data_IF_022660375912
#
_entry.id   IF_022660375912
#
_cell.length_a   1.000
_cell.length_b   1.000
_cell.length_c   1.000
_cell.angle_alpha   90.00
_cell.angle_beta   90.00
_cell.angle_gamma   90.00
#
_symmetry.space_group_name_H-M   'P 1'
#
loop_
_entity.id
_entity.type
_entity.pdbx_description
1 polymer ?
#
# COMPACT_ATOMS: atom_id res chain seq x y z
N UNK A 1 -55.47 -6.66 21.24
CA UNK A 1 -56.60 -7.50 21.76
C UNK A 1 -56.38 -7.99 23.33
N UNK A 2 -56.41 -6.68 24.32
CA UNK A 2 -56.31 -8.00 25.66
C UNK A 2 -57.80 -8.06 26.06
N UNK A 3 -58.38 -9.50 25.72
CA UNK A 3 -59.78 -9.49 26.53
C UNK A 3 -60.11 -10.66 26.21
N UNK A 4 -60.32 -11.55 27.35
CA UNK A 4 -61.05 -12.93 27.34
C UNK A 4 -60.09 -13.86 28.55
N UNK A 5 -59.84 -13.44 29.64
CA UNK A 5 -59.25 -14.59 30.68
C UNK A 5 -60.11 -13.42 32.09
N UNK A 6 -61.46 -13.54 32.32
CA UNK A 6 -61.91 -13.35 33.55
C UNK A 6 -63.61 -13.76 33.61
N UNK A 7 -63.61 -14.83 34.53
CA UNK A 7 -65.13 -15.37 35.31
C UNK A 7 -65.12 -17.00 34.55
N UNK A 8 -64.89 -17.95 35.06
CA UNK A 8 -66.20 -18.02 36.58
C UNK A 8 -65.29 -18.86 37.63
N UNK A 9 -66.23 -19.01 38.97
CA UNK A 9 -66.18 -19.60 39.60
C UNK A 9 -65.45 -21.02 40.16
N UNK A 10 -65.33 -20.91 41.54
CA UNK A 10 -64.26 -21.56 42.92
C UNK A 10 -64.91 -23.19 42.43
N UNK A 11 -63.98 -23.77 41.79
CA UNK A 11 -63.89 -24.99 41.64
C UNK A 11 -62.48 -25.40 42.04
N UNK A 12 -61.75 -26.30 42.70
CA UNK A 12 -60.39 -26.94 43.11
C UNK A 12 -60.35 -27.34 41.80
N UNK A 13 -59.48 -26.78 41.06
CA UNK A 13 -58.93 -27.82 39.78
C UNK A 13 -56.91 -27.26 40.06
N UNK A 14 -56.37 -28.03 40.90
CA UNK A 14 -55.24 -28.25 40.40
C UNK A 14 -54.61 -27.27 39.08
N UNK A 15 -54.05 -26.37 38.84
CA UNK A 15 -53.71 -26.04 38.04
C UNK A 15 -52.23 -26.12 37.66
N UNK A 16 -51.56 -27.57 37.10
CA UNK A 16 -50.70 -27.61 36.75
C UNK A 16 -50.49 -26.35 36.32
N UNK A 17 -49.51 -25.43 36.57
CA UNK A 17 -48.74 -23.84 36.40
C UNK A 17 -48.22 -23.95 34.73
N UNK A 18 -48.49 -24.00 33.64
CA UNK A 18 -47.94 -23.73 32.23
C UNK A 18 -47.51 -22.85 32.50
N UNK A 19 -45.79 -22.51 32.76
CA UNK A 19 -45.17 -21.37 32.40
C UNK A 19 -44.61 -20.96 31.07
N UNK A 20 -45.24 -20.48 30.17
CA UNK A 20 -44.81 -19.98 28.67
C UNK A 20 -43.72 -18.85 28.34
N UNK A 21 -42.39 -19.11 27.74
CA UNK A 21 -41.28 -18.56 28.05
C UNK A 21 -41.15 -18.18 26.62
N UNK A 22 -41.01 -16.73 26.17
CA UNK A 22 -40.56 -16.60 24.67
C UNK A 22 -39.49 -15.86 24.21
N UNK A 23 -38.60 -16.83 23.64
CA UNK A 23 -36.97 -15.69 23.40
C UNK A 23 -37.02 -15.75 21.83
N UNK A 24 -36.20 -15.21 21.60
CA UNK A 24 -35.15 -14.53 20.94
C UNK A 24 -33.32 -14.88 20.25
N UNK A 25 -33.30 -15.65 19.48
CA UNK A 25 -32.44 -15.92 18.80
C UNK A 25 -31.69 -16.14 17.89
N UNK A 26 -30.53 -15.44 17.26
CA UNK A 26 -30.18 -15.00 16.11
C UNK A 26 -29.27 -16.25 15.87
N UNK A 27 -28.65 -16.50 14.20
CA UNK A 27 -28.04 -17.37 14.01
C UNK A 27 -27.49 -16.57 12.39
N UNK A 28 -26.47 -16.42 11.96
CA UNK A 28 -25.39 -16.18 10.67
C UNK A 28 -25.95 -17.58 10.17
N UNK A 29 -26.56 -17.07 8.82
CA UNK A 29 -26.58 -18.31 8.04
C UNK A 29 -25.01 -19.15 7.18
N UNK A 30 -25.02 -20.70 7.62
CA UNK A 30 -24.06 -21.43 7.80
C UNK A 30 -23.79 -21.63 8.66
N UNK A 31 -24.18 -21.44 9.49
CA UNK A 31 -23.40 -21.54 11.41
C UNK A 31 -24.57 -22.47 11.91
N UNK A 32 -24.57 -22.39 13.41
CA UNK A 32 -24.72 -23.41 14.33
C UNK A 32 -25.69 -22.57 14.94
N UNK A 33 -26.80 -22.87 15.75
CA UNK A 33 -27.95 -22.47 16.49
C UNK A 33 -28.25 -23.14 17.33
N UNK A 34 -28.26 -22.09 19.05
CA UNK A 34 -28.44 -23.56 19.72
C UNK A 34 -29.99 -22.68 20.38
N UNK A 35 -31.11 -23.20 20.24
CA UNK A 35 -32.46 -23.17 20.72
C UNK A 35 -32.24 -23.44 21.90
N UNK A 36 -32.43 -22.64 23.01
CA UNK A 36 -32.70 -23.08 24.67
C UNK A 36 -33.67 -23.66 24.98
N UNK A 37 -33.70 -24.68 25.76
CA UNK A 37 -35.06 -25.26 26.73
C UNK A 37 -34.53 -25.66 27.76
N UNK A 38 -34.78 -25.19 29.18
CA UNK A 38 -34.76 -25.25 30.69
C UNK A 38 -35.52 -26.26 31.06
N UNK A 39 -35.66 -26.88 31.94
CA UNK A 39 -36.63 -27.47 32.62
C UNK A 39 -35.91 -28.13 33.92
N UNK A 40 -36.08 -27.14 34.89
CA UNK A 40 -35.53 -27.72 36.47
C UNK A 40 -36.86 -28.77 36.95
N UNK A 41 -36.45 -29.71 37.41
CA UNK A 41 -37.06 -31.13 38.47
C UNK A 41 -36.42 -31.14 39.44
N UNK A 42 -37.19 -31.58 40.44
CA UNK A 42 -36.36 -32.51 41.96
C UNK A 42 -36.81 -34.00 41.48
N UNK A 43 -37.44 -34.33 40.74
CA UNK A 43 -38.23 -35.54 39.74
C UNK A 43 -37.22 -36.21 39.58
N UNK A 44 -36.94 -37.83 39.88
CA UNK A 44 -36.28 -39.20 39.28
C UNK A 44 -36.67 -39.35 38.22
N UNK A 45 -37.91 -39.10 37.43
CA UNK A 45 -38.64 -39.81 36.37
C UNK A 45 -38.28 -38.68 35.14
N UNK A 46 -37.39 -39.36 34.16
CA UNK A 46 -37.65 -38.61 32.84
C UNK A 46 -38.55 -37.84 32.28
N UNK A 47 -38.42 -37.10 32.16
CA UNK A 47 -39.48 -35.95 31.11
C UNK A 47 -39.90 -36.17 30.08
N UNK A 48 -40.78 -36.17 29.06
CA UNK A 48 -41.01 -36.41 27.89
C UNK A 48 -40.31 -34.60 27.44
N UNK A 49 -39.91 -34.94 25.97
CA UNK A 49 -39.28 -33.54 25.28
C UNK A 49 -40.00 -33.11 23.90
N UNK A 50 -40.51 -32.30 23.67
CA UNK A 50 -41.18 -32.58 21.91
C UNK A 50 -40.91 -31.00 21.60
N UNK A 51 -39.46 -30.97 20.44
CA UNK A 51 -39.35 -30.00 19.82
C UNK A 51 -40.37 -29.62 18.23
N UNK A 52 -40.84 -28.74 18.17
CA UNK A 52 -41.99 -28.41 17.51
C UNK A 52 -41.45 -27.34 16.71
N UNK A 53 -41.28 -27.12 15.28
CA UNK A 53 -41.27 -26.15 13.99
C UNK A 53 -42.38 -25.45 13.59
N UNK A 54 -43.07 -24.36 13.50
CA UNK A 54 -44.13 -23.98 13.16
C UNK A 54 -44.56 -24.18 11.90
N UNK A 55 -45.75 -25.03 11.06
CA UNK A 55 -45.95 -24.65 9.70
C UNK A 55 -44.69 -26.11 9.24
N UNK A 56 -44.07 -26.47 9.92
CA UNK A 56 -42.97 -27.66 9.25
C UNK A 56 -43.52 -29.01 10.44
N UNK A 57 -44.03 -28.98 11.46
CA UNK A 57 -44.29 -30.33 12.20
C UNK A 57 -43.11 -30.39 13.18
N UNK A 58 -43.26 -31.84 14.01
CA UNK A 58 -41.84 -32.04 14.84
C UNK A 58 -40.60 -32.54 14.47
N UNK A 59 -39.65 -31.56 14.81
CA UNK A 59 -38.30 -31.49 14.52
C UNK A 59 -37.80 -32.36 15.76
N UNK A 60 -37.87 -32.88 16.85
CA UNK A 60 -37.10 -33.71 17.45
C UNK A 60 -38.47 -34.26 18.62
N UNK A 61 -38.68 -35.42 18.69
CA UNK A 61 -39.54 -35.93 19.94
C UNK A 61 -38.92 -36.88 20.78
N UNK A 62 -38.61 -36.86 22.16
CA UNK A 62 -38.28 -37.97 23.41
C UNK A 62 -39.80 -38.55 24.43
N UNK A 63 -40.20 -39.61 24.25
CA UNK A 63 -40.90 -40.03 24.77
C UNK A 63 -40.42 -40.30 26.38
N UNK A 64 -41.49 -40.59 27.66
CA UNK A 64 -40.93 -40.67 29.04
C UNK A 64 -40.32 -42.58 29.08
N UNK A 65 -40.86 -42.77 28.25
CA UNK A 65 -40.32 -44.61 27.85
C UNK A 65 -38.91 -43.94 27.14
N UNK A 66 -38.39 -43.44 26.73
CA UNK A 66 -36.71 -43.20 25.90
C UNK A 66 -37.12 -43.12 24.68
N UNK A 67 -38.35 -43.75 24.01
CA UNK A 67 -38.42 -43.37 22.73
C UNK A 67 -37.98 -41.86 21.96
N UNK A 68 -37.26 -42.16 20.72
CA UNK A 68 -37.30 -40.55 20.59
C UNK A 68 -37.28 -41.20 18.67
N UNK A 69 -38.16 -39.89 18.36
CA UNK A 69 -38.44 -39.85 17.02
C UNK A 69 -38.00 -38.35 16.30
N UNK A 70 -37.54 -38.19 15.33
CA UNK A 70 -36.64 -37.27 14.84
C UNK A 70 -37.61 -36.86 12.84
N UNK A 71 -37.72 -35.85 13.03
CA UNK A 71 -38.55 -35.46 11.51
C UNK A 71 -37.66 -35.69 10.60
N UNK A 72 -38.22 -36.13 9.54
CA UNK A 72 -36.96 -37.11 8.53
C UNK A 72 -36.43 -35.57 7.63
N UNK A 73 -37.27 -34.24 7.36
CA UNK A 73 -36.37 -33.10 6.85
C UNK A 73 -35.47 -32.98 8.33
N UNK A 74 -35.44 -33.04 9.53
CA UNK A 74 -33.93 -32.98 10.32
C UNK A 74 -33.12 -33.58 10.82
N UNK A 75 -33.03 -34.89 9.73
CA UNK A 75 -32.56 -35.91 10.89
C UNK A 75 -30.99 -36.00 10.77
N UNK A 76 -30.29 -34.96 9.92
CA UNK A 76 -28.76 -35.22 10.38
C UNK A 76 -28.46 -33.65 10.65
N UNK A 77 -29.22 -32.63 10.52
CA UNK A 77 -28.81 -31.15 10.83
C UNK A 77 -29.56 -30.64 12.21
N UNK A 78 -30.30 -31.55 13.22
CA UNK A 78 -30.97 -31.62 14.81
C UNK A 78 -29.93 -31.75 15.23
N UNK A 79 -29.53 -31.94 16.43
CA UNK A 79 -28.92 -32.78 17.51
C UNK A 79 -29.41 -31.99 18.73
N UNK A 80 -29.17 -32.96 19.55
CA UNK A 80 -29.83 -32.51 21.02
C UNK A 80 -28.50 -33.35 22.17
N UNK A 81 -27.81 -32.74 22.88
CA UNK A 81 -26.64 -32.98 23.59
C UNK A 81 -27.47 -33.86 24.88
N UNK A 82 -26.97 -35.12 24.55
CA UNK A 82 -27.94 -35.90 25.49
C UNK A 82 -27.26 -36.30 26.46
N UNK A 83 -26.00 -35.96 27.11
CA UNK A 83 -25.52 -35.62 28.35
C UNK A 83 -25.79 -34.61 29.10
N UNK A 84 -26.37 -34.14 28.47
CA UNK A 84 -26.82 -32.44 29.07
C UNK A 84 -28.29 -32.61 30.19
N UNK A 85 -28.58 -33.74 29.56
CA UNK A 85 -30.59 -33.84 29.57
C UNK A 85 -30.66 -34.13 31.19
N UNK A 86 -29.59 -35.20 31.87
CA UNK A 86 -29.59 -35.34 33.23
C UNK A 86 -29.55 -33.55 33.90
N UNK A 87 -29.23 -32.70 33.57
CA UNK A 87 -29.02 -31.53 34.29
C UNK A 87 -30.22 -30.58 33.93
N UNK A 88 -31.49 -31.13 33.32
CA UNK A 88 -32.60 -30.27 32.71
C UNK A 88 -32.09 -29.32 31.52
N UNK A 89 -30.94 -29.68 30.80
CA UNK A 89 -31.29 -28.54 29.54
C UNK A 89 -31.24 -29.41 28.35
N UNK A 90 -32.59 -29.52 27.74
CA UNK A 90 -32.80 -29.53 26.59
C UNK A 90 -33.02 -29.09 24.99
N UNK A 91 -32.18 -27.82 25.27
CA UNK A 91 -32.01 -27.26 24.02
C UNK A 91 -31.49 -28.16 22.65
N UNK A 92 -32.00 -27.82 22.10
CA UNK A 92 -32.20 -27.71 20.33
C UNK A 92 -30.89 -26.88 19.56
N UNK A 93 -29.82 -28.12 18.96
CA UNK A 93 -28.91 -27.55 18.25
C UNK A 93 -28.86 -27.78 16.91
N UNK A 94 -29.14 -26.69 15.86
CA UNK A 94 -29.27 -27.01 14.54
C UNK A 94 -27.81 -26.46 13.91
N UNK A 95 -27.31 -27.40 13.35
CA UNK A 95 -26.33 -27.31 12.41
C UNK A 95 -26.54 -26.57 11.03
N UNK A 96 -25.48 -25.54 10.20
CA UNK A 96 -25.76 -25.11 8.76
C UNK A 96 -26.92 -24.55 8.89
N UNK A 97 -27.09 -23.54 9.50
CA UNK A 97 -28.25 -23.12 9.54
C UNK A 97 -28.92 -22.27 8.05
N UNK A 98 -30.14 -22.76 7.58
CA UNK A 98 -30.43 -21.46 6.49
C UNK A 98 -31.46 -20.88 6.43
N UNK A 99 -31.71 -19.75 5.56
CA UNK A 99 -32.66 -18.77 5.93
C UNK A 99 -34.32 -19.48 6.02
N UNK A 100 -34.57 -20.60 4.98
CA UNK A 100 -35.59 -21.27 5.54
C UNK A 100 -35.83 -21.82 6.79
N UNK A 101 -34.65 -22.49 7.88
CA UNK A 101 -34.79 -22.65 9.06
C UNK A 101 -35.36 -21.21 9.79
N UNK A 102 -35.42 -20.03 9.81
CA UNK A 102 -36.03 -18.94 10.75
C UNK A 102 -37.16 -19.26 10.69
N UNK A 103 -37.66 -18.82 12.01
CA UNK A 103 -39.32 -18.95 12.56
C UNK A 103 -39.82 -19.34 13.38
N UNK A 104 -40.36 -19.46 14.17
CA UNK A 104 -41.25 -20.28 15.81
C UNK A 104 -40.89 -21.26 15.76
N UNK A 105 -40.03 -21.48 16.52
CA UNK A 105 -39.70 -23.07 17.46
C UNK A 105 -40.72 -22.85 18.99
N UNK A 106 -40.96 -24.42 19.27
CA UNK A 106 -41.82 -24.95 20.03
C UNK A 106 -41.02 -25.41 21.23
N UNK A 107 -40.46 -25.87 22.55
CA UNK A 107 -39.91 -26.76 23.29
C UNK A 107 -41.04 -26.82 24.39
N UNK A 108 -41.82 -28.17 24.42
CA UNK A 108 -42.84 -28.34 25.29
C UNK A 108 -42.02 -29.76 26.33
N UNK A 109 -41.77 -29.38 27.33
CA UNK A 109 -41.40 -30.59 28.46
C UNK A 109 -42.12 -30.62 29.24
N UNK A 110 -42.51 -31.91 29.22
CA UNK A 110 -43.63 -33.08 30.44
C UNK A 110 -43.24 -33.43 31.08
N UNK A 111 -42.69 -33.34 32.70
CA UNK A 111 -42.14 -33.82 33.86
C UNK A 111 -43.66 -34.15 34.37
N UNK A 112 -43.59 -34.76 35.58
CA UNK A 112 -43.96 -35.70 36.75
C UNK A 112 -45.13 -34.51 37.07
N UNK A 113 -45.04 -33.48 37.70
CA UNK A 113 -45.56 -32.61 38.11
C UNK A 113 -46.11 -31.25 37.54
N UNK A 114 -44.99 -31.08 36.23
CA UNK A 114 -45.03 -30.06 35.90
C UNK A 114 -45.01 -29.72 34.16
N UNK A 115 -45.42 -29.52 33.37
CA UNK A 115 -45.35 -29.30 31.73
C UNK A 115 -44.76 -27.56 32.08
N UNK A 116 -43.94 -27.56 31.14
CA UNK A 116 -42.69 -26.25 30.39
C UNK A 116 -43.03 -26.13 28.94
N UNK A 117 -43.35 -24.73 28.38
CA UNK A 117 -43.33 -24.68 27.23
C UNK A 117 -42.58 -23.03 26.50
N UNK A 118 -41.47 -23.71 26.17
CA UNK A 118 -41.03 -22.26 25.41
C UNK A 118 -41.24 -21.85 23.78
N UNK A 119 -41.33 -21.08 23.46
CA UNK A 119 -41.34 -20.65 22.37
C UNK A 119 -40.08 -19.20 22.08
N UNK A 120 -39.30 -20.12 21.08
CA UNK A 120 -38.04 -19.42 20.53
C UNK A 120 -37.91 -19.11 19.10
N UNK A 121 -38.17 -17.68 18.74
CA UNK A 121 -37.92 -17.29 17.79
C UNK A 121 -36.36 -17.21 16.78
N UNK A 122 -36.52 -17.73 16.17
CA UNK A 122 -35.65 -18.08 15.31
C UNK A 122 -34.99 -16.93 14.52
N UNK A 123 -34.22 -16.02 14.43
CA UNK A 123 -33.51 -14.98 13.25
C UNK A 123 -32.59 -15.47 12.85
N UNK A 124 -32.55 -15.54 11.74
CA UNK A 124 -31.39 -15.74 10.66
C UNK A 124 -30.86 -15.09 9.95
N UNK A 125 -29.72 -14.28 9.83
CA UNK A 125 -28.96 -13.36 9.16
C UNK A 125 -27.96 -13.67 8.09
N UNK A 126 -28.20 -12.88 6.80
CA UNK A 126 -27.33 -13.14 5.53
C UNK A 126 -26.90 -12.18 5.34
N UNK A 127 -25.43 -11.83 5.31
CA UNK A 127 -24.69 -11.22 4.50
C UNK A 127 -24.45 -11.36 3.50
N UNK A 128 -24.98 -10.85 2.02
CA UNK A 128 -24.43 -11.10 0.74
C UNK A 128 -23.33 -9.99 0.07
N UNK A 129 -22.80 -10.33 -0.81
CA UNK A 129 -22.19 -9.41 -1.25
C UNK A 129 -21.99 -9.50 -3.08
N UNK A 130 -22.22 -8.61 -3.69
CA UNK A 130 -22.65 -8.68 -5.20
C UNK A 130 -22.06 -7.32 -6.24
N UNK A 131 -21.07 -7.69 -6.95
CA UNK A 131 -20.47 -9.49 -7.46
C UNK A 131 -19.72 -9.57 -6.34
N UNK A 132 -19.73 -10.98 -5.82
CA UNK A 132 -18.73 -11.28 -4.75
C UNK A 132 -17.41 -11.05 -4.66
N UNK A 133 -16.84 -10.19 -6.32
CA UNK A 133 -15.56 -10.33 -6.12
C UNK A 133 -15.50 -8.94 -7.19
N UNK A 134 -15.74 -7.42 -6.92
CA UNK A 134 -16.13 -6.21 -7.35
C UNK A 134 -14.85 -6.23 -8.23
N UNK A 135 -14.91 -5.60 -9.31
CA UNK A 135 -13.60 -4.77 -9.46
C UNK A 135 -13.37 -3.72 -9.08
N UNK A 136 -11.88 -3.09 -8.84
CA UNK A 136 -11.86 -1.82 -8.56
C UNK A 136 -12.79 -0.58 -9.94
N UNK A 137 -13.31 0.11 -9.05
CA UNK A 137 -14.47 1.12 -9.50
C UNK A 137 -15.52 0.70 -10.24
N UNK A 138 -16.14 -0.71 -9.91
CA UNK A 138 -17.11 -0.91 -10.05
C UNK A 138 -18.07 -0.82 -9.07
N UNK A 139 -19.66 -1.12 -9.03
CA UNK A 139 -20.76 -0.68 -8.51
C UNK A 139 -20.95 -2.25 -7.58
N UNK A 140 -20.67 -2.10 -6.42
CA UNK A 140 -20.93 -2.92 -5.86
C UNK A 140 -21.77 -3.14 -4.43
N UNK A 141 -22.62 -4.14 -4.44
CA UNK A 141 -23.93 -4.27 -3.28
C UNK A 141 -23.80 -5.11 -2.49
N UNK A 142 -23.87 -4.45 -1.03
CA UNK A 142 -23.43 -5.84 0.51
C UNK A 142 -25.09 -5.28 0.87
N UNK A 143 -25.90 -6.49 0.57
CA UNK A 143 -27.17 -7.05 1.85
C UNK A 143 -27.06 -7.27 2.86
N UNK A 144 -27.64 -7.38 3.59
CA UNK A 144 -28.24 -7.68 5.19
C UNK A 144 -29.35 -8.27 4.90
N UNK A 145 -29.97 -9.74 4.59
CA UNK A 145 -30.79 -10.70 4.69
C UNK A 145 -31.52 -11.02 6.27
N UNK A 146 -32.39 -10.78 6.65
CA UNK A 146 -33.17 -11.29 8.11
C UNK A 146 -34.77 -11.67 7.63
N UNK A 147 -34.39 -13.09 8.44
CA UNK A 147 -35.61 -14.09 7.90
C UNK A 147 -35.71 -14.82 9.49
N UNK A 148 -37.01 -14.73 10.39
CA UNK A 148 -38.30 -13.84 9.69
C UNK A 148 -37.45 -12.28 9.98
N UNK A 149 -38.11 -11.25 9.07
CA UNK A 149 -38.03 -9.92 9.48
C UNK A 149 -39.15 -9.42 10.29
N UNK A 150 -39.28 -9.48 11.89
CA UNK A 150 -39.70 -9.15 12.55
C UNK A 150 -40.28 -7.22 12.71
N UNK A 151 -41.30 -7.03 12.78
CA UNK A 151 -41.50 -5.44 12.74
C UNK A 151 -40.68 -4.47 14.27
N UNK A 152 -40.14 -4.02 14.02
CA UNK A 152 -39.36 -3.00 15.00
C UNK A 152 -38.16 -3.83 14.89
N UNK A 153 -37.63 -4.35 13.48
CA UNK A 153 -36.28 -4.94 13.72
C UNK A 153 -35.21 -3.57 13.07
N UNK A 154 -34.00 -3.60 13.42
CA UNK A 154 -32.79 -2.06 13.48
C UNK A 154 -31.88 -3.35 12.36
N UNK A 155 -30.84 -2.52 11.74
CA UNK A 155 -29.93 -2.89 10.58
C UNK A 155 -28.54 -1.87 11.14
N UNK A 156 -28.35 -2.18 11.66
CA UNK A 156 -26.59 -1.24 11.52
C UNK A 156 -25.52 -1.97 10.70
N UNK A 157 -24.29 -0.98 10.20
CA UNK A 157 -23.10 -1.77 9.68
C UNK A 157 -21.95 -1.26 10.33
N UNK A 158 -21.36 -2.41 10.23
CA UNK A 158 -19.71 -2.12 10.56
C UNK A 158 -18.75 -2.64 9.60
N UNK A 159 -17.94 -2.02 9.28
CA UNK A 159 -16.76 -1.60 8.56
C UNK A 159 -15.60 -2.14 9.38
N UNK A 160 -14.90 -3.61 8.87
CA UNK A 160 -13.48 -3.96 9.85
C UNK A 160 -13.55 -3.11 11.43
N UNK A 161 -14.82 -3.79 11.92
CA UNK A 161 -14.84 -3.05 13.59
C UNK A 161 -15.46 -1.77 13.44
N UNK A 162 -15.63 -0.94 12.29
CA UNK A 162 -15.73 0.23 12.65
C UNK A 162 -17.28 0.63 12.12
N UNK A 163 -17.97 1.48 12.64
CA UNK A 163 -19.27 2.07 12.35
C UNK A 163 -19.44 2.71 10.92
N UNK A 164 -20.45 1.84 10.17
CA UNK A 164 -20.14 2.48 8.61
C UNK A 164 -21.89 3.03 8.84
N UNK A 165 -21.59 4.75 8.34
CA UNK A 165 -22.88 5.04 8.82
C UNK A 165 -24.09 4.70 7.58
N UNK A 166 -24.86 3.73 7.42
CA UNK A 166 -26.08 3.43 7.19
C UNK A 166 -27.24 3.00 8.14
N UNK A 167 -28.25 3.04 7.65
CA UNK A 167 -29.20 1.89 8.31
C UNK A 167 -30.04 1.30 7.25
N UNK A 168 -29.70 1.18 6.34
CA UNK A 168 -29.81 0.69 4.95
C UNK A 168 -29.71 -0.85 5.02
N UNK A 169 -30.74 -1.70 4.81
CA UNK A 169 -30.29 -2.75 5.01
C UNK A 169 -29.16 -3.42 3.38
N UNK A 170 -29.70 -2.58 2.54
CA UNK A 170 -28.19 -2.65 1.43
C UNK A 170 -27.84 -1.59 1.22
N UNK A 171 -26.21 -1.91 1.35
CA UNK A 171 -25.08 -0.73 0.73
C UNK A 171 -24.72 -0.81 -0.69
N UNK A 172 -25.10 0.51 -1.31
CA UNK A 172 -24.23 0.54 -2.54
C UNK A 172 -23.24 1.37 -2.44
N UNK A 173 -21.76 0.87 -3.10
CA UNK A 173 -20.51 1.67 -3.00
C UNK A 173 -19.63 1.10 -3.93
N UNK A 174 -18.97 2.34 -4.47
CA UNK A 174 -17.86 1.67 -5.47
C UNK A 174 -16.90 1.13 -4.91
N UNK A 175 -16.58 -0.39 -5.70
CA UNK A 175 -15.50 -1.32 -4.93
C UNK A 175 -13.96 -0.04 -5.23
N UNK A 176 -13.78 -0.15 -4.03
CA UNK A 176 -12.05 0.61 -3.67
C UNK A 176 -11.22 -0.11 -2.38
N UNK A 177 -9.86 0.16 -2.06
CA UNK A 177 -9.55 -0.15 -1.19
C UNK A 177 -9.61 -0.05 0.31
N UNK A 178 -10.77 1.09 0.42
CA UNK A 178 -10.89 1.81 1.55
C UNK A 178 -12.55 0.89 2.23
N UNK A 179 -12.82 0.47 1.09
CA UNK A 179 -14.49 -0.30 1.21
C UNK A 179 -14.31 -1.97 1.64
N UNK A 180 -12.58 -2.35 1.20
CA UNK A 180 -11.92 -4.07 1.63
C UNK A 180 -12.34 -4.17 2.63
N UNK A 181 -12.38 -5.59 3.26
CA UNK A 181 -12.42 -5.80 4.50
C UNK A 181 -13.76 -6.82 5.00
N UNK A 182 -13.76 -6.72 6.22
CA UNK A 182 -14.95 -7.60 7.07
C UNK A 182 -16.30 -6.49 6.95
N UNK A 183 -17.14 -6.93 6.72
CA UNK A 183 -18.55 -6.66 6.41
C UNK A 183 -19.39 -7.27 7.62
N UNK A 184 -19.76 -6.56 8.81
CA UNK A 184 -20.68 -7.16 9.45
C UNK A 184 -22.10 -6.67 9.81
N UNK A 185 -23.06 -7.45 9.28
CA UNK A 185 -24.07 -6.43 9.65
C UNK A 185 -24.84 -6.81 10.94
N UNK A 186 -25.10 -6.35 12.03
CA UNK A 186 -25.86 -5.92 13.15
C UNK A 186 -27.28 -5.79 12.80
N UNK A 187 -28.05 -6.76 13.89
CA UNK A 187 -29.48 -6.85 14.06
C UNK A 187 -29.72 -6.52 15.36
N UNK A 188 -30.89 -5.62 15.86
CA UNK A 188 -31.59 -5.24 17.10
C UNK A 188 -33.19 -5.97 16.62
N UNK A 189 -33.02 -6.82 17.59
CA UNK A 189 -34.64 -6.63 17.77
C UNK A 189 -34.70 -6.97 19.08
N UNK A 190 -36.09 -6.18 20.11
CA UNK A 190 -36.23 -6.76 21.45
C UNK A 190 -35.19 -6.93 22.37
N UNK A 191 -33.98 -5.50 22.64
CA UNK A 191 -33.30 -5.41 23.10
C UNK A 191 -32.23 -6.33 23.00
N UNK A 192 -31.86 -7.60 22.13
CA UNK A 192 -30.84 -8.50 21.46
C UNK A 192 -30.38 -7.79 20.05
N UNK A 193 -28.62 -7.79 20.14
CA UNK A 193 -28.44 -8.24 19.11
C UNK A 193 -27.67 -9.82 18.59
N UNK A 194 -27.72 -9.34 17.16
CA UNK A 194 -27.96 -10.71 16.29
C UNK A 194 -26.41 -10.49 15.25
N UNK A 195 -25.70 -10.60 15.12
CA UNK A 195 -24.38 -10.02 13.55
C UNK A 195 -24.40 -11.55 12.71
N UNK A 196 -23.96 -11.06 11.71
CA UNK A 196 -23.53 -12.20 10.37
C UNK A 196 -22.34 -11.35 9.74
N UNK A 197 -21.62 -11.88 9.37
CA UNK A 197 -20.51 -10.66 8.49
C UNK A 197 -20.21 -11.86 6.67
N UNK A 198 -20.11 -10.51 6.02
CA UNK A 198 -19.14 -11.00 5.18
C UNK A 198 -17.85 -10.37 4.37
N UNK A 199 -16.80 -11.24 4.30
CA UNK A 199 -15.38 -10.38 3.69
C UNK A 199 -15.67 -9.59 2.24
N UNK A 200 -15.67 -8.62 1.75
CA UNK A 200 -15.62 -7.61 1.09
C UNK A 200 -14.17 -7.49 0.23
N UNK A 201 -13.34 -8.30 -0.96
CA UNK A 201 -12.28 -8.13 -1.31
C UNK A 201 -12.43 -7.40 -2.95
N UNK A 202 -11.66 -6.84 -3.30
CA UNK A 202 -11.71 -6.17 -4.39
C UNK A 202 -10.65 -6.43 -5.42
N UNK A 203 -10.94 -7.18 -6.51
CA UNK A 203 -9.95 -7.52 -7.72
C UNK A 203 -9.41 -5.72 -8.47
N UNK A 204 -8.10 -5.94 -8.98
CA UNK A 204 -7.87 -4.90 -10.06
C UNK A 204 -6.37 -4.74 -9.79
N UNK A 205 -6.08 -3.45 -10.01
CA UNK A 205 -4.93 -2.48 -10.21
C UNK A 205 -4.34 -2.59 -8.58
N UNK A 206 -3.54 -3.16 -7.94
CA UNK A 206 -3.00 -2.59 -6.89
C UNK A 206 -1.87 -1.82 -6.64
N UNK A 207 -0.78 -1.24 -7.57
CA UNK A 207 0.33 -0.59 -7.85
C UNK A 207 0.00 0.06 -9.13
N UNK A 208 -0.07 1.38 -9.13
CA UNK A 208 -0.27 2.58 -8.34
C UNK A 208 -1.24 2.34 -7.38
N UNK A 209 -0.95 2.76 -6.05
CA UNK A 209 -1.91 2.78 -5.17
C UNK A 209 -3.39 3.64 -4.95
N UNK A 210 -3.10 4.45 -5.75
CA UNK A 210 -4.27 5.49 -6.15
C UNK A 210 -4.32 6.03 -7.51
N UNK A 211 -5.12 6.75 -8.16
CA UNK A 211 -5.30 7.21 -9.51
C UNK A 211 -3.72 8.47 -9.47
N UNK A 212 -3.56 9.02 -10.90
CA UNK A 212 -2.34 9.79 -10.08
C UNK A 212 -1.51 9.92 -9.02
N UNK A 213 -1.46 9.07 -8.83
CA UNK A 213 -0.11 8.89 -7.45
C UNK A 213 1.09 8.95 -8.21
N UNK A 214 2.10 9.95 -7.29
CA UNK A 214 3.08 10.59 -7.66
C UNK A 214 4.45 9.40 -7.62
N UNK A 215 5.47 9.60 -8.09
CA UNK A 215 6.57 8.74 -8.29
C UNK A 215 7.70 9.81 -8.15
N UNK A 216 8.72 9.54 -7.00
CA UNK A 216 9.92 10.36 -7.27
C UNK A 216 10.67 9.68 -7.68
N UNK A 217 11.92 10.27 -8.67
CA UNK A 217 13.29 9.68 -9.09
C UNK A 217 13.80 11.08 -9.51
N UNK A 218 15.46 10.82 -9.29
CA UNK A 218 16.53 11.84 -9.36
C UNK A 218 16.69 11.71 -10.74
N UNK A 219 17.45 12.74 -11.26
CA UNK A 219 18.51 12.61 -12.63
C UNK A 219 19.38 11.75 -12.03
N UNK A 220 19.57 10.43 -13.24
CA UNK A 220 20.30 9.87 -13.20
C UNK A 220 20.17 8.61 -12.16
N UNK A 221 19.39 8.46 -11.66
CA UNK A 221 19.13 6.89 -10.50
C UNK A 221 18.22 6.27 -11.41
N UNK A 222 18.27 5.05 -11.15
CA UNK A 222 17.29 3.89 -11.46
C UNK A 222 15.70 3.75 -10.47
N UNK A 223 15.05 3.99 -11.44
CA UNK A 223 13.36 3.86 -11.05
C UNK A 223 12.16 3.04 -10.90
N UNK A 224 11.87 2.13 -10.94
CA UNK A 224 10.26 1.00 -11.32
C UNK A 224 9.64 1.96 -10.90
N UNK A 225 8.41 1.93 -12.35
CA UNK A 225 7.18 2.46 -12.36
C UNK A 225 6.41 1.17 -12.17
N UNK A 226 5.86 1.32 -10.63
CA UNK A 226 4.27 -0.11 -10.53
C UNK A 226 3.31 0.13 -11.64
N UNK A 227 3.43 -1.14 -12.05
CA UNK A 227 2.34 -1.75 -12.32
C UNK A 227 1.44 -3.37 -12.45
N UNK A 228 1.14 -3.18 -11.04
CA UNK A 228 0.64 -4.63 -10.36
C UNK A 228 -1.07 -4.66 -10.49
N UNK A 229 -1.11 -5.89 -10.37
CA UNK A 229 -2.65 -6.57 -10.36
C UNK A 229 -2.26 -7.11 -9.39
N UNK A 230 -3.61 -7.49 -8.60
CA UNK A 230 -3.88 -8.45 -7.29
C UNK A 230 -3.61 -9.40 -8.14
N UNK A 231 -2.59 -10.85 -6.96
CA UNK A 231 -1.64 -12.22 -7.17
C UNK A 231 -3.22 -12.82 -7.56
N UNK A 232 -2.48 -13.31 -8.37
CA UNK A 232 -3.41 -15.00 -9.08
C UNK A 232 -4.44 -14.07 -10.34
N UNK A 233 -4.61 -12.81 -10.47
CA UNK A 233 -5.17 -11.85 -11.92
C UNK A 233 -3.89 -11.85 -12.74
N UNK A 234 -4.50 -12.50 -13.95
CA UNK A 234 -3.53 -12.49 -15.09
C UNK A 234 -4.43 -11.78 -16.15
N UNK A 235 -4.54 -10.19 -16.56
CA UNK A 235 -4.67 -9.76 -17.67
C UNK A 235 -4.35 -9.73 -18.82
N UNK A 236 -5.40 -9.76 -19.91
CA UNK A 236 -5.41 -10.34 -21.29
C UNK A 236 -4.19 -8.34 -21.76
N UNK A 237 -3.56 -8.61 -22.58
CA UNK A 237 -3.06 -7.46 -22.85
C UNK A 237 -2.33 -6.14 -21.63
N UNK A 238 -1.73 -6.65 -20.68
CA UNK A 238 -1.08 -5.64 -20.10
C UNK A 238 -0.16 -4.73 -20.72
N UNK A 239 -0.35 -3.36 -20.12
CA UNK A 239 0.24 -2.54 -20.67
C UNK A 239 0.62 -1.33 -19.77
N UNK A 240 1.66 -0.86 -20.33
CA UNK A 240 2.83 0.12 -19.05
C UNK A 240 3.18 1.49 -20.21
N UNK A 241 2.21 2.57 -20.09
CA UNK A 241 2.27 3.69 -21.15
C UNK A 241 2.79 4.78 -20.90
N UNK A 242 3.77 5.69 -21.67
CA UNK A 242 3.80 7.16 -20.70
C UNK A 242 2.29 8.13 -21.78
N UNK A 243 1.89 8.61 -20.84
CA UNK A 243 0.85 9.81 -22.01
C UNK A 243 1.45 10.96 -22.51
N UNK A 244 0.94 11.28 -23.71
CA UNK A 244 1.63 12.70 -23.99
C UNK A 244 0.65 13.70 -24.02
N UNK A 245 0.95 14.97 -23.59
CA UNK A 245 0.17 15.91 -23.03
C UNK A 245 -0.98 16.30 -24.56
N UNK A 246 -2.26 16.47 -24.22
CA UNK A 246 -2.32 17.11 -25.62
C UNK A 246 -3.44 15.77 -26.14
N UNK A 247 -3.23 14.74 -26.25
CA UNK A 247 -3.76 13.71 -27.24
C UNK A 247 -5.08 13.09 -26.88
N UNK A 248 -5.94 13.97 -27.63
CA UNK A 248 -7.21 13.53 -27.76
C UNK A 248 -7.50 12.10 -28.51
N UNK A 249 -6.76 11.68 -29.31
CA UNK A 249 -6.89 10.88 -30.26
C UNK A 249 -6.32 9.20 -29.81
N UNK A 250 -7.50 8.46 -30.01
CA UNK A 250 -7.58 7.01 -29.99
C UNK A 250 -6.88 6.55 -31.36
N UNK A 251 -5.66 6.12 -31.19
CA UNK A 251 -5.12 4.82 -32.05
C UNK A 251 -3.78 4.32 -32.28
N UNK A 252 -3.00 4.46 -31.27
CA UNK A 252 -1.83 3.25 -31.41
C UNK A 252 -1.02 3.62 -30.17
N UNK A 253 -1.07 2.48 -29.15
CA UNK A 253 -0.55 2.17 -27.78
C UNK A 253 0.87 2.52 -28.39
N UNK A 254 1.02 3.82 -27.27
CA UNK A 254 2.19 4.40 -27.84
C UNK A 254 3.21 4.03 -26.00
N UNK A 255 3.76 2.67 -27.06
CA UNK A 255 4.89 1.65 -26.22
C UNK A 255 5.28 2.75 -25.07
N UNK A 256 6.02 2.13 -24.31
CA UNK A 256 6.78 2.90 -22.96
C UNK A 256 8.12 2.85 -23.83
N UNK A 257 9.08 4.27 -23.74
CA UNK A 257 10.39 4.35 -24.30
C UNK A 257 11.15 3.13 -24.01
N UNK A 258 11.96 2.73 -25.03
CA UNK A 258 12.93 1.91 -25.04
C UNK A 258 13.58 1.88 -24.15
N UNK A 259 13.95 2.62 -23.19
CA UNK A 259 14.96 2.72 -22.14
C UNK A 259 14.29 1.87 -21.05
N UNK A 260 13.11 2.10 -20.85
CA UNK A 260 12.83 0.62 -19.74
C UNK A 260 12.60 -0.46 -20.31
N UNK A 261 13.13 -1.00 -18.92
CA UNK A 261 13.40 -2.83 -19.11
C UNK A 261 12.33 -3.31 -18.11
N UNK A 262 11.17 -3.77 -18.59
CA UNK A 262 10.09 -4.68 -18.36
C UNK A 262 10.80 -5.86 -17.20
N UNK A 263 9.93 -6.04 -16.09
CA UNK A 263 10.36 -6.94 -14.83
C UNK A 263 10.07 -8.19 -15.36
N UNK A 264 9.80 -8.74 -16.25
CA UNK A 264 9.13 -10.06 -16.82
C UNK A 264 9.40 -10.09 -18.05
N UNK A 265 10.41 -10.49 -18.93
CA UNK A 265 10.12 -11.22 -20.21
C UNK A 265 9.94 -12.48 -20.36
N UNK A 266 9.65 -13.17 -19.28
CA UNK A 266 9.27 -14.51 -19.28
C UNK A 266 7.99 -15.22 -20.03
N UNK A 267 7.50 -16.10 -20.50
CA UNK A 267 6.58 -16.83 -20.83
C UNK A 267 5.40 -17.15 -20.01
N UNK A 268 5.41 -16.87 -18.66
CA UNK A 268 4.84 -17.13 -17.53
C UNK A 268 3.69 -16.03 -17.47
N UNK A 269 2.78 -16.03 -17.19
CA UNK A 269 1.45 -15.31 -17.15
C UNK A 269 1.91 -14.96 -15.50
N UNK A 270 2.15 -12.90 -15.38
CA UNK A 270 2.12 -13.01 -14.22
C UNK A 270 1.21 -11.41 -13.76
N UNK A 271 1.79 -11.31 -12.65
CA UNK A 271 0.59 -10.03 -12.44
C UNK A 271 1.73 -9.05 -11.79
N UNK A 272 2.40 -8.88 -12.06
CA UNK A 272 3.28 -8.28 -12.10
C UNK A 272 4.16 -7.62 -13.65
N UNK A 273 3.80 -6.08 -14.38
CA UNK A 273 3.71 -5.95 -15.12
C UNK A 273 4.53 -4.56 -14.72
N UNK A 274 5.36 -4.41 -13.90
CA UNK A 274 6.24 -3.17 -13.74
C UNK A 274 7.59 -2.82 -15.01
N UNK A 275 7.91 -1.61 -14.40
CA UNK A 275 8.94 -1.30 -15.64
C UNK A 275 10.40 -0.54 -14.81
N UNK A 276 11.22 -0.92 -14.94
CA UNK A 276 12.62 -0.13 -14.23
C UNK A 276 13.17 0.66 -15.66
N UNK A 277 13.64 1.79 -15.44
CA UNK A 277 14.18 2.73 -16.26
C UNK A 277 15.49 2.81 -15.12
N UNK A 278 17.22 2.17 -15.84
CA UNK A 278 18.02 2.41 -15.13
C UNK A 278 18.64 3.96 -14.60
N UNK A 279 18.80 5.26 -15.83
CA UNK A 279 19.34 6.60 -15.74
C UNK A 279 17.88 7.28 -16.00
N UNK A 280 17.57 7.80 -15.16
CA UNK A 280 16.09 9.05 -15.45
C UNK A 280 16.53 10.20 -15.98
N UNK A 281 15.84 10.47 -16.91
CA UNK A 281 16.60 11.91 -17.70
C UNK A 281 15.52 12.92 -17.14
N UNK A 282 15.47 14.22 -17.11
CA UNK A 282 14.82 14.58 -16.77
C UNK A 282 13.57 15.44 -17.78
N UNK A 283 13.59 14.67 -18.91
CA UNK A 283 11.96 14.61 -19.86
C UNK A 283 11.92 13.47 -19.66
N UNK A 284 11.89 12.30 -18.74
CA UNK A 284 11.17 11.39 -18.83
C UNK A 284 10.05 11.46 -17.83
N UNK A 285 10.20 12.62 -17.25
CA UNK A 285 8.87 13.42 -16.07
C UNK A 285 7.35 12.95 -17.21
N UNK A 286 6.64 12.93 -16.65
CA UNK A 286 5.20 12.97 -17.04
C UNK A 286 4.20 12.00 -16.48
N UNK A 287 3.07 11.66 -16.89
CA UNK A 287 1.96 11.19 -16.85
C UNK A 287 2.01 9.49 -17.48
N UNK A 288 2.04 8.34 -16.54
CA UNK A 288 2.26 6.72 -17.32
C UNK A 288 0.89 6.18 -16.72
N UNK A 289 0.21 5.14 -17.75
CA UNK A 289 -1.02 4.81 -17.40
C UNK A 289 -0.39 3.29 -17.80
N UNK A 290 -0.94 2.42 -16.17
CA UNK A 290 -0.87 1.21 -16.34
C UNK A 290 -2.46 0.92 -16.46
N UNK A 291 -2.68 -0.04 -17.40
CA UNK A 291 -3.56 -1.17 -17.95
C UNK A 291 -3.52 -2.40 -18.11
N UNK A 292 -5.01 -3.30 -18.27
CA UNK A 292 -5.22 -4.29 -18.87
C UNK A 292 -6.55 -4.86 -18.52
N UNK A 293 -6.54 -5.59 -19.25
CA UNK A 293 -8.07 -6.67 -19.53
C UNK A 293 -8.51 -7.59 -18.65
N UNK A 294 -9.33 -7.51 -17.46
CA UNK A 294 -9.68 -8.73 -16.51
C UNK A 294 -10.92 -9.26 -16.64
N UNK A 295 -10.96 -10.39 -17.35
CA UNK A 295 -12.74 -11.03 -17.41
C UNK A 295 -13.42 -9.89 -18.96
N UNK A 296 -12.83 -9.33 -19.60
CA UNK A 296 -13.73 -7.86 -20.75
C UNK A 296 -13.62 -7.07 -19.92
N UNK A 297 -13.69 -6.69 -18.60
CA UNK A 297 -13.14 -5.15 -18.08
C UNK A 297 -12.20 -4.95 -18.18
N UNK A 298 -12.10 -3.45 -18.90
CA UNK A 298 -10.78 -2.35 -19.11
C UNK A 298 -10.28 -1.97 -17.88
N UNK A 299 -9.12 -2.37 -17.39
CA UNK A 299 -8.99 -1.58 -15.94
C UNK A 299 -7.42 -0.59 -16.28
N UNK A 300 -7.79 0.59 -15.74
CA UNK A 300 -7.10 1.68 -15.94
C UNK A 300 -6.24 2.42 -14.76
N UNK A 301 -4.99 2.59 -14.61
CA UNK A 301 -4.39 3.98 -13.76
C UNK A 301 -3.28 4.23 -13.86
N UNK A 302 -3.92 5.65 -13.82
CA UNK A 302 -2.14 6.53 -13.75
C UNK A 302 -1.55 6.87 -12.89
N UNK A 303 -0.36 6.92 -13.00
CA UNK A 303 0.52 7.62 -12.06
C UNK A 303 1.57 8.70 -12.96
N UNK A 304 2.12 9.71 -11.80
CA UNK A 304 3.26 10.89 -12.59
C UNK A 304 4.35 10.25 -11.81
N UNK A 305 5.70 10.41 -13.25
CA UNK A 305 6.57 10.29 -12.41
C UNK A 305 7.10 12.16 -12.46
N UNK A 306 7.77 12.12 -11.11
CA UNK A 306 8.67 13.32 -10.78
C UNK A 306 9.50 13.36 -10.79
N UNK A 307 10.21 14.10 -11.66
CA UNK A 307 12.08 14.66 -11.58
C UNK A 307 12.14 15.37 -11.16
N UNK A 308 13.25 15.36 -9.95
CA UNK A 308 14.38 16.20 -9.02
C UNK A 308 15.65 15.90 -10.03
N UNK A 309 16.25 17.40 -9.82
CA UNK A 309 17.98 17.93 -10.35
C UNK A 309 18.02 18.89 -9.41
N UNK A 310 19.51 19.01 -9.79
CA UNK A 310 19.90 20.23 -9.09
C UNK A 310 21.02 21.00 -10.27
N UNK A 311 20.36 22.04 -10.20
CA UNK A 311 20.78 23.23 -11.26
C UNK A 311 21.56 24.35 -10.47
N UNK A 312 22.79 24.08 -10.90
CA UNK A 312 24.15 25.02 -10.48
C UNK A 312 24.10 25.93 -11.00
N UNK A 313 24.42 27.46 -10.87
CA UNK A 313 24.98 28.35 -10.81
C UNK A 313 25.66 29.38 -10.11
N UNK A 314 26.69 29.56 -10.92
CA UNK A 314 27.72 30.73 -10.72
C UNK A 314 27.06 32.30 -10.72
N UNK A 315 27.10 32.72 -9.09
CA UNK A 315 26.79 34.40 -9.22
C UNK A 315 27.89 35.02 -10.05
N UNK A 316 27.49 36.19 -11.00
CA UNK A 316 28.26 36.83 -12.27
C UNK A 316 29.32 37.91 -11.50
N UNK A 317 28.93 37.95 -10.11
CA UNK A 317 29.65 39.32 -9.24
C UNK A 317 30.78 38.72 -8.60
N UNK A 318 30.75 37.57 -8.66
CA UNK A 318 31.73 36.50 -7.74
C UNK A 318 31.89 35.20 -8.03
N UNK A 319 33.27 34.95 -9.06
CA UNK A 319 34.11 34.05 -9.58
C UNK A 319 33.97 32.90 -8.49
N UNK A 320 34.11 32.93 -7.45
CA UNK A 320 33.76 31.63 -6.72
C UNK A 320 32.77 30.94 -5.46
N UNK A 321 31.71 31.94 -6.19
CA UNK A 321 30.29 31.94 -5.14
C UNK A 321 29.60 30.60 -6.60
N UNK A 322 28.90 29.53 -5.53
CA UNK A 322 27.98 28.59 -6.38
C UNK A 322 27.22 28.51 -5.59
N UNK A 323 25.59 28.36 -5.99
CA UNK A 323 24.59 28.22 -5.75
C UNK A 323 23.62 27.34 -6.83
N UNK A 324 23.03 26.30 -5.79
CA UNK A 324 22.63 24.77 -6.11
C UNK A 324 21.17 25.00 -5.78
N UNK A 325 20.51 24.76 -6.47
CA UNK A 325 18.76 24.56 -6.56
C UNK A 325 18.09 23.28 -6.62
N UNK A 326 17.33 23.25 -5.62
CA UNK A 326 17.38 21.69 -5.99
C UNK A 326 15.75 21.83 -6.80
N UNK A 327 15.94 21.45 -7.81
CA UNK A 327 14.69 21.78 -8.97
C UNK A 327 13.70 20.26 -8.93
N UNK A 328 12.55 20.73 -9.09
CA UNK A 328 11.63 19.13 -9.41
C UNK A 328 10.47 19.46 -10.21
N UNK A 329 9.99 18.87 -11.09
CA UNK A 329 8.84 18.84 -12.01
C UNK A 329 7.73 19.18 -11.64
N UNK A 330 7.28 18.55 -10.55
CA UNK A 330 6.16 19.24 -9.79
C UNK A 330 6.26 19.38 -8.23
N UNK A 331 6.11 20.40 -7.44
CA UNK A 331 6.51 20.85 -6.25
C UNK A 331 5.24 20.56 -5.51
N UNK A 332 3.96 20.40 -5.75
CA UNK A 332 2.43 20.71 -5.43
C UNK A 332 1.99 19.60 -3.95
N UNK A 333 2.92 18.67 -3.64
CA UNK A 333 3.14 17.80 -2.51
C UNK A 333 4.38 18.28 -1.74
N UNK A 334 5.82 18.88 -2.39
CA UNK A 334 6.26 19.52 -1.28
C UNK A 334 5.78 20.51 -0.37
N UNK A 335 6.75 20.18 0.81
CA UNK A 335 6.16 21.50 2.11
C UNK A 335 7.79 22.22 2.70
N UNK A 336 8.65 21.26 2.52
CA UNK A 336 9.59 21.35 3.14
C UNK A 336 11.31 20.87 2.51
N UNK A 337 12.36 21.98 2.06
CA UNK A 337 13.56 21.21 1.43
C UNK A 337 14.63 21.03 2.81
N UNK A 338 15.51 20.21 2.23
CA UNK A 338 16.92 20.58 3.67
C UNK A 338 17.53 19.99 3.01
N UNK A 339 19.02 20.89 2.74
CA UNK A 339 20.43 20.50 2.01
C UNK A 339 21.26 19.70 3.26
N UNK A 340 21.95 18.85 3.10
CA UNK A 340 22.81 18.02 3.29
C UNK A 340 24.10 17.66 3.40
N UNK A 341 25.53 18.09 3.30
CA UNK A 341 26.54 18.12 3.02
C UNK A 341 26.94 16.40 3.99
N UNK A 342 27.60 15.51 3.01
CA UNK A 342 28.18 14.71 3.42
C UNK A 342 29.52 14.43 3.64
N UNK A 343 29.95 14.23 4.73
CA UNK A 343 31.69 14.23 4.33
C UNK A 343 31.86 12.74 5.13
N UNK A 344 33.13 11.92 4.22
CA UNK A 344 33.82 10.84 4.81
C UNK A 344 34.89 10.93 5.05
N UNK A 345 35.05 10.76 6.76
CA UNK A 345 36.36 10.29 7.59
C UNK A 345 37.26 9.34 6.82
N UNK A 346 38.39 9.37 7.32
CA UNK A 346 39.35 8.91 7.18
C UNK A 346 39.41 7.20 7.21
N UNK A 347 38.27 6.91 7.79
CA UNK A 347 37.62 5.43 7.92
C UNK A 347 36.61 5.08 7.03
N UNK A 348 36.13 5.95 6.14
CA UNK A 348 35.31 5.77 5.23
C UNK A 348 33.74 5.96 6.00
N UNK A 349 33.62 6.65 7.27
CA UNK A 349 32.30 7.13 8.15
C UNK A 349 31.89 8.08 7.94
N UNK A 350 30.49 7.60 7.11
CA UNK A 350 29.76 8.99 7.18
C UNK A 350 29.34 9.81 7.99
N UNK A 351 30.04 11.10 7.81
CA UNK A 351 29.83 12.57 9.15
C UNK A 351 28.14 13.29 8.44
N UNK A 352 27.47 14.10 9.10
CA UNK A 352 26.74 14.77 8.55
C UNK A 352 26.92 16.05 8.91
N UNK A 353 27.89 17.35 8.29
CA UNK A 353 28.29 18.59 9.21
C UNK A 353 27.26 19.56 8.75
N UNK A 354 26.24 19.93 7.33
CA UNK A 354 25.94 20.62 7.20
C UNK A 354 24.07 20.51 7.02
N UNK A 355 23.38 20.65 7.65
CA UNK A 355 22.20 21.18 7.57
C UNK A 355 21.45 22.28 6.89
N UNK A 356 20.88 22.61 5.80
CA UNK A 356 20.68 24.07 5.35
C UNK A 356 19.01 24.09 4.99
N UNK A 357 18.38 24.88 5.48
CA UNK A 357 16.67 24.69 5.08
C UNK A 357 16.74 25.61 3.61
N UNK A 358 15.81 25.01 3.25
CA UNK A 358 15.38 25.80 1.71
C UNK A 358 15.67 25.03 0.35
N UNK A 359 14.61 25.77 -0.66
CA UNK A 359 14.84 25.08 -2.14
C UNK A 359 16.48 25.25 -2.52
N UNK A 360 17.27 26.44 -2.17
CA UNK A 360 18.50 26.96 -2.62
C UNK A 360 19.18 27.02 -1.78
N UNK A 361 20.70 26.01 -1.68
CA UNK A 361 22.26 26.55 -1.32
C UNK A 361 22.76 27.58 -2.21
N UNK A 362 23.24 28.42 -0.77
CA UNK A 362 24.18 29.56 -1.22
C UNK A 362 25.41 29.19 -0.62
N UNK A 363 26.43 28.94 -1.58
CA UNK A 363 28.00 28.56 -1.09
C UNK A 363 28.30 30.07 -1.47
N UNK A 364 28.99 30.96 -0.66
CA UNK A 364 29.66 32.57 -0.75
C UNK A 364 31.11 31.87 -1.11
N UNK A 365 31.89 30.79 -1.01
CA UNK A 365 33.18 30.54 -1.54
C UNK A 365 32.98 28.70 -1.86
N UNK A 366 33.73 28.25 -2.55
CA UNK A 366 34.09 27.05 -2.68
C UNK A 366 35.09 26.32 -2.23
N UNK A 367 34.81 25.88 -1.01
CA UNK A 367 36.81 25.86 -0.29
C UNK A 367 36.37 24.09 -0.40
N UNK A 368 37.63 23.68 0.14
CA UNK A 368 38.09 21.86 0.66
C UNK A 368 37.03 21.33 1.95
N UNK A 369 36.49 22.75 2.19
CA UNK A 369 35.02 22.57 3.65
C UNK A 369 33.85 22.29 2.83
N UNK A 370 33.91 22.81 1.64
CA UNK A 370 32.36 22.67 1.05
C UNK A 370 32.76 21.50 -0.39
N UNK A 371 33.51 21.36 -0.56
CA UNK A 371 33.90 20.23 -1.70
C UNK A 371 33.27 18.74 -1.61
N UNK A 372 32.62 17.93 -2.23
CA UNK A 372 31.79 16.84 -2.19
C UNK A 372 30.79 16.64 -2.37
N UNK A 373 30.18 15.70 -1.43
CA UNK A 373 28.67 15.55 -1.63
C UNK A 373 27.30 16.47 -0.97
N UNK A 374 26.44 17.07 -2.12
CA UNK A 374 25.59 17.71 -1.65
C UNK A 374 24.23 16.98 -1.92
N UNK A 375 23.20 16.95 -1.55
CA UNK A 375 22.57 16.37 -1.59
C UNK A 375 21.16 16.95 -0.53
N UNK A 376 19.99 17.23 -1.63
CA UNK A 376 18.63 17.49 -1.36
C UNK A 376 17.98 16.73 -1.31
N UNK A 377 16.90 16.82 0.00
CA UNK A 377 16.48 15.90 0.22
C UNK A 377 14.90 17.02 0.33
N UNK A 378 13.49 16.38 0.38
CA UNK A 378 12.38 17.04 -0.27
C UNK A 378 11.29 16.60 0.51
N UNK A 379 10.50 16.97 1.54
CA UNK A 379 9.74 16.38 2.02
C UNK A 379 8.34 16.72 1.90
N UNK A 380 6.98 15.78 2.23
CA UNK A 380 5.33 16.03 1.97
C UNK A 380 5.22 15.65 3.19
N UNK A 381 4.06 16.07 3.35
CA UNK A 381 3.05 15.54 5.02
C UNK A 381 3.33 14.41 5.41
N UNK A 382 3.29 13.05 5.20
CA UNK A 382 3.60 12.17 5.06
C UNK A 382 5.19 11.76 5.70
N UNK A 383 6.37 12.81 5.50
CA UNK A 383 7.74 12.41 5.45
C UNK A 383 8.34 12.75 4.06
N UNK A 384 9.67 12.04 3.98
CA UNK A 384 10.52 12.49 3.12
C UNK A 384 9.84 11.60 1.68
N UNK A 385 9.95 12.55 0.53
CA UNK A 385 9.33 12.28 -0.85
C UNK A 385 10.59 11.83 -1.26
N UNK A 386 11.59 12.27 -1.53
CA UNK A 386 12.73 11.81 -2.35
C UNK A 386 14.04 12.82 -1.77
N UNK A 387 15.29 12.11 -2.75
CA UNK A 387 16.33 12.86 -2.71
C UNK A 387 16.87 13.15 -3.94
N UNK A 388 18.04 14.23 -3.91
CA UNK A 388 19.18 14.56 -5.01
C UNK A 388 20.14 14.61 -4.78
N UNK A 389 21.37 14.20 -5.23
CA UNK A 389 22.36 14.45 -4.94
C UNK A 389 23.81 14.80 -6.77
N UNK A 390 24.00 16.06 -6.00
CA UNK A 390 25.08 16.56 -6.73
C UNK A 390 26.22 16.54 -5.86
N UNK A 391 27.63 16.45 -7.00
CA UNK A 391 29.07 16.46 -6.33
C UNK A 391 29.13 17.82 -6.59
N UNK A 392 30.16 18.40 -5.79
CA UNK A 392 30.73 19.91 -6.17
C UNK A 392 32.39 19.63 -6.01
N UNK A 393 33.04 20.03 -7.25
CA UNK A 393 33.85 20.51 -7.44
C UNK A 393 34.40 21.17 -6.98
N UNK A 394 36.09 21.33 -6.33
CA UNK A 394 36.77 22.09 -6.75
C UNK A 394 36.84 22.89 -7.87
N UNK A 395 36.94 23.95 -8.44
CA UNK A 395 37.19 24.66 -9.75
C UNK A 395 38.11 25.13 -9.26
N UNK A 396 39.69 24.12 -9.80
CA UNK A 396 41.22 24.53 -10.26
C UNK A 396 40.70 25.97 -10.74
N UNK A 397 41.31 27.13 -10.41
CA UNK A 397 41.61 28.37 -10.90
C UNK A 397 42.98 27.81 -11.56
N UNK A 398 42.93 27.85 -12.86
CA UNK A 398 43.96 28.38 -13.90
C UNK A 398 43.98 30.09 -13.30
N UNK A 399 43.98 30.48 -11.50
CA UNK A 399 44.94 31.14 -11.00
C UNK A 399 46.24 30.91 -11.83
N UNK A 400 46.52 31.77 -13.28
CA UNK A 400 47.68 31.93 -13.29
C UNK A 400 48.77 31.88 -12.28
N UNK A 401 49.67 30.91 -11.77
CA UNK A 401 50.39 31.57 -10.97
C UNK A 401 51.12 31.74 -11.51
N UNK A 402 51.59 33.12 -11.41
CA UNK A 402 52.84 33.72 -12.34
C UNK A 402 53.97 33.02 -11.63
N UNK A 403 54.30 31.23 -11.59
CA UNK A 403 55.49 31.00 -11.89
C UNK A 403 55.66 31.87 -13.41
N UNK A 404 56.39 32.86 -13.49
CA UNK A 404 57.36 33.26 -14.23
C UNK A 404 57.70 31.46 -14.80
N UNK A 405 56.90 31.20 -16.19
CA UNK A 405 57.64 30.57 -17.17
C UNK A 405 58.93 31.26 -17.19
N UNK A 406 60.16 30.78 -16.34
CA UNK A 406 61.10 30.63 -17.10
C UNK A 406 61.00 29.73 -18.09
N UNK A 407 60.23 30.55 -18.98
CA UNK A 407 60.90 30.06 -21.06
C UNK A 407 61.74 28.75 -21.09
N UNK A 408 61.56 27.75 -21.27
CA UNK A 408 63.15 26.48 -21.76
C UNK A 408 63.71 27.32 -22.91
N UNK A 409 63.55 28.40 -23.28
CA UNK A 409 64.61 28.71 -23.80
C UNK A 409 66.04 29.54 -23.22
N UNK A 410 66.13 29.53 -21.99
CA UNK A 410 67.26 29.49 -21.40
C UNK A 410 68.36 28.62 -20.62
N UNK A 411 67.71 27.39 -20.47
CA UNK A 411 68.98 26.39 -21.03
C UNK A 411 69.57 26.35 -22.35
N UNK A 412 68.66 27.14 -23.47
CA UNK A 412 69.49 26.41 -24.59
C UNK A 412 70.39 27.75 -24.86
N UNK A 413 69.58 28.95 -24.39
CA UNK A 413 70.52 30.35 -24.37
C UNK A 413 72.04 30.36 -23.46
N UNK A 414 71.67 29.28 -22.44
CA UNK A 414 73.01 29.54 -21.47
C UNK A 414 73.95 29.01 -22.15
N UNK A 415 73.75 27.48 -22.53
CA UNK A 415 74.36 26.83 -23.32
C UNK A 415 74.67 27.26 -24.58
N UNK A 416 73.99 27.51 -25.29
CA UNK A 416 74.95 28.60 -26.55
C UNK A 416 75.97 29.24 -26.12
N UNK A 417 75.72 30.03 -25.67
CA UNK A 417 76.15 31.25 -24.87
C UNK A 417 77.89 30.92 -23.89
N UNK A 418 77.84 30.13 -23.47
CA UNK A 418 79.17 29.13 -23.17
C UNK A 418 79.53 28.28 -24.20
N UNK A 419 79.03 27.82 -25.15
CA UNK A 419 79.63 27.33 -26.30
C UNK A 419 79.95 28.60 -27.00
N UNK A 420 79.77 29.83 -27.50
CA UNK A 420 79.86 30.51 -28.31
C UNK A 420 81.29 30.83 -27.81
N UNK A 421 81.45 31.31 -26.11
CA UNK A 421 82.12 31.80 -25.12
C UNK A 421 83.61 30.91 -25.20
N UNK A 422 83.21 29.67 -25.53
CA UNK A 422 84.51 28.61 -25.41
C UNK A 422 84.77 28.34 -27.04
N UNK A 423 84.11 28.54 -27.78
CA UNK A 423 84.11 28.95 -29.23
C UNK A 423 85.49 29.98 -29.64
N UNK A 424 85.22 31.45 -28.94
CA UNK A 424 85.45 32.43 -28.88
C UNK A 424 87.13 32.32 -28.21
N UNK A 425 87.02 31.31 -26.99
CA UNK A 425 88.63 31.52 -27.14
C UNK A 425 89.12 30.78 -27.53
N UNK A 426 88.77 29.50 -27.90
CA UNK A 426 89.67 28.20 -29.18
C UNK A 426 90.21 29.31 -30.30
N UNK A 427 89.20 30.51 -31.01
CA UNK A 427 89.39 31.23 -31.98
C UNK A 427 90.50 32.18 -31.31
N UNK A 428 90.57 33.34 -30.10
CA UNK A 428 91.38 33.95 -30.07
C UNK A 428 92.66 32.95 -29.56
N UNK A 429 92.92 32.29 -28.92
CA UNK A 429 94.26 30.98 -29.24
C UNK A 429 94.65 30.70 -30.29
N UNK A 430 93.77 30.63 -31.51
CA UNK A 430 94.14 30.23 -32.84
C UNK A 430 94.59 31.62 -33.40
N UNK A 431 94.08 32.72 -33.10
CA UNK A 431 94.49 33.79 -33.98
C UNK A 431 95.71 34.45 -32.98
N UNK A 432 95.94 34.13 -31.59
CA UNK A 432 97.25 34.35 -30.92
C UNK A 432 98.23 33.56 -31.03
N UNK A 433 97.99 31.95 -31.78
CA UNK A 433 99.16 30.91 -32.13
C UNK A 433 99.44 31.84 -33.07
N UNK A 434 98.43 31.62 -34.30
CA UNK A 434 98.33 32.53 -35.45
C UNK A 434 99.37 33.60 -35.98
N UNK A 435 99.24 34.61 -34.81
CA UNK A 435 99.92 35.84 -34.77
C UNK A 435 101.87 35.54 -33.89
N UNK A 436 101.87 34.51 -33.61
CA UNK A 436 103.04 33.59 -32.78
C UNK A 436 103.72 32.96 -34.17
N UNK A 437 102.89 33.04 -35.30
CA UNK A 437 103.78 32.30 -36.28
C UNK A 437 103.89 33.34 -37.77
N UNK A 438 103.24 34.41 -37.79
CA UNK A 438 104.19 35.47 -38.43
C UNK A 438 105.08 36.43 -38.15
N UNK A 439 106.21 36.56 -38.61
CA UNK A 439 107.21 37.23 -38.30
C UNK A 439 106.67 39.13 -39.12
N UNK A 440 106.74 39.56 -38.50
CA UNK A 440 107.00 41.05 -39.03
C UNK A 440 107.71 41.63 -39.79
N UNK A 441 107.60 41.66 -41.29
CA UNK A 441 108.79 42.67 -41.81
C UNK A 441 108.54 44.03 -41.47
N UNK A 442 109.90 44.68 -41.10
CA UNK A 442 109.86 46.28 -41.19
C UNK A 442 111.47 46.69 -41.21
N UNK A 443 111.37 47.21 -42.48
CA UNK A 443 111.96 48.60 -42.84
C UNK A 443 113.03 48.94 -41.78
N UNK A 444 114.44 49.16 -41.95
CA UNK A 444 115.11 50.16 -41.28
C UNK A 444 116.24 50.61 -42.33
N UNK A 445 115.82 52.07 -42.49
CA UNK A 445 116.83 52.94 -43.03
C UNK A 445 117.43 53.44 -41.64
N UNK A 446 118.68 53.57 -41.42
CA UNK A 446 119.77 54.46 -42.36
C UNK A 446 121.08 54.35 -41.52
N UNK A 447 122.14 54.18 -42.09
CA UNK A 447 123.18 55.12 -41.65
C UNK A 447 124.64 54.96 -42.85
N UNK A 448 125.27 55.76 -43.11
CA UNK A 448 126.70 55.91 -43.83
C UNK A 448 126.55 55.05 -45.47
#
# INVERSE_FOLDING_TARGET
MLSECFIFGVITFLTAGAQCQDTEVFAEAGSQALLPCRYSSSSTVAPAIMWNKVNKGTVWRKEKNGLQYRGSSWTQRAKCPHSQFERGDFSLQLNNVTEQDGGIYTCRVVGEHRVTESRIMLIIIKVSVSPSVPMLGSDVSIGCKVTPEPHGVTVRWMLNNRPFRTAESVVNVKASVRVTGNWTCVVGYEGKEGRASATLAVKGIIQPSKDDAKVYAAVGSAITLPCVFTPGLFPAKPALEKLKPGSLLIHTPDRLPASFVASSPSSEPTSDHSATLKEVEFEDQGTYRCSGIIKGHWLTRNMQLVVAKIDSSTLSKKRDSLTLTCQLTDTSEVVDYEWVHVVYDVNGTQSVESIQKGKTLSLDKVSEENQGEWTCRFYGEEGILGNVTHHVHLMGGLSGKKSSSVSNNTVATVGLSILLLVLLLVLVKMYLNHQRVRPALHSHLTLY
#
